data_IF_195888410355
#
_entry.id   IF_195888410355
#
_cell.length_a   1.000
_cell.length_b   1.000
_cell.length_c   1.000
_cell.angle_alpha   90.00
_cell.angle_beta   90.00
_cell.angle_gamma   90.00
#
_symmetry.space_group_name_H-M   'P 1'
#
loop_
_entity.id
_entity.type
_entity.pdbx_description
1 polymer ?
#
# COMPACT_ATOMS: atom_id res chain seq x y z
N UNK A 1 -17.39 -22.94 -5.39
CA UNK A 1 -17.51 -22.51 -7.26
C UNK A 1 -16.32 -21.01 -6.68
N UNK A 2 -15.93 -21.24 -7.77
CA UNK A 2 -15.00 -19.86 -8.09
C UNK A 2 -15.89 -18.20 -8.83
N UNK A 3 -15.57 -17.24 -8.22
CA UNK A 3 -16.36 -16.06 -8.16
C UNK A 3 -15.67 -14.66 -8.77
N UNK A 4 -15.23 -14.68 -9.96
CA UNK A 4 -14.57 -13.30 -10.40
C UNK A 4 -14.48 -11.94 -9.92
N UNK A 5 -14.11 -11.17 -9.06
CA UNK A 5 -14.50 -10.03 -9.16
C UNK A 5 -13.49 -8.82 -9.04
N UNK A 6 -13.83 -7.97 -9.96
CA UNK A 6 -12.94 -6.84 -10.60
C UNK A 6 -13.26 -5.85 -10.20
N UNK A 7 -14.42 -5.52 -9.83
CA UNK A 7 -15.27 -4.11 -9.22
C UNK A 7 -16.28 -4.73 -8.24
N UNK A 8 -16.45 -4.55 -6.89
CA UNK A 8 -17.47 -4.86 -6.02
C UNK A 8 -16.88 -5.35 -4.85
N UNK A 9 -18.01 -5.34 -4.18
CA UNK A 9 -18.02 -5.87 -2.73
C UNK A 9 -18.48 -7.12 -2.60
N UNK A 10 -18.16 -7.99 -1.47
CA UNK A 10 -18.43 -9.01 -1.26
C UNK A 10 -18.27 -9.64 0.33
N UNK A 11 -19.00 -10.63 1.17
CA UNK A 11 -18.53 -10.98 1.95
C UNK A 11 -17.85 -12.71 2.12
N UNK A 12 -16.97 -13.01 2.45
CA UNK A 12 -16.26 -14.17 3.13
C UNK A 12 -15.95 -14.36 4.25
N UNK A 13 -16.69 -15.32 4.91
CA UNK A 13 -17.04 -15.95 6.36
C UNK A 13 -16.76 -14.61 7.44
N UNK A 14 -17.42 -13.80 7.18
CA UNK A 14 -17.82 -13.00 8.16
C UNK A 14 -16.65 -11.82 7.71
N UNK A 15 -15.55 -11.75 6.88
CA UNK A 15 -15.05 -10.39 6.49
C UNK A 15 -15.93 -9.51 5.37
N UNK A 16 -15.42 -8.34 5.64
CA UNK A 16 -16.00 -7.36 3.85
C UNK A 16 -15.16 -7.64 3.67
N UNK A 17 -15.16 -7.90 1.91
CA UNK A 17 -14.02 -7.14 1.19
C UNK A 17 -14.08 -6.62 -0.01
N UNK A 18 -13.62 -5.68 -0.39
CA UNK A 18 -14.59 -4.34 -1.25
C UNK A 18 -12.86 -4.81 -1.75
N UNK A 19 -13.64 -4.50 -3.61
CA UNK A 19 -12.04 -4.63 -4.66
C UNK A 19 -12.62 -3.45 -5.47
N UNK A 20 -11.78 -2.97 -5.60
CA UNK A 20 -11.24 -1.71 -6.50
C UNK A 20 -10.28 -1.51 -7.72
N UNK A 21 -10.15 -1.40 -8.97
CA UNK A 21 -9.01 -1.33 -9.74
C UNK A 21 -8.45 0.12 -9.40
N UNK A 22 -7.16 -0.59 -9.19
CA UNK A 22 -6.11 0.83 -9.11
C UNK A 22 -5.06 0.88 -10.14
N UNK A 23 -4.63 2.20 -10.23
CA UNK A 23 -3.93 2.38 -11.27
C UNK A 23 -2.58 1.50 -11.14
N UNK A 24 -2.04 0.97 -12.85
CA UNK A 24 -0.93 0.02 -12.70
C UNK A 24 -1.05 -0.24 -14.47
N UNK A 25 -0.05 -0.81 -15.07
CA UNK A 25 0.58 -0.83 -16.35
C UNK A 25 -0.46 -1.85 -16.61
N UNK A 26 -1.23 -2.73 -16.14
CA UNK A 26 -2.24 -3.91 -16.23
C UNK A 26 -3.70 -3.37 -15.53
N UNK A 27 -4.47 -4.30 -15.73
CA UNK A 27 -5.23 -4.44 -15.32
C UNK A 27 -5.11 -4.89 -13.74
N UNK A 28 -5.47 -4.11 -12.91
CA UNK A 28 -5.13 -4.58 -11.38
C UNK A 28 -5.95 -4.06 -10.51
N UNK A 29 -6.06 -4.91 -9.06
CA UNK A 29 -7.13 -4.64 -8.32
C UNK A 29 -6.76 -4.23 -6.55
N UNK A 30 -7.05 -3.42 -5.87
CA UNK A 30 -6.95 -3.08 -4.61
C UNK A 30 -8.09 -3.67 -3.89
N UNK A 31 -7.51 -4.55 -2.31
CA UNK A 31 -8.65 -4.86 -1.38
C UNK A 31 -8.65 -4.29 -0.18
N UNK A 32 -10.17 -3.90 0.09
CA UNK A 32 -10.50 -3.59 1.45
C UNK A 32 -10.92 -4.50 2.18
N UNK A 33 -10.18 -4.81 2.90
CA UNK A 33 -10.94 -6.34 4.53
C UNK A 33 -11.00 -5.55 5.23
N UNK A 34 -12.16 -5.33 6.09
CA UNK A 34 -12.95 -5.54 7.33
C UNK A 34 -13.39 -6.80 8.01
N UNK A 35 -12.67 -7.38 8.98
CA UNK A 35 -12.83 -8.48 9.91
C UNK A 35 -12.75 -8.17 10.92
N UNK A 36 -13.48 -8.68 11.91
CA UNK A 36 -13.18 -8.43 13.87
C UNK A 36 -12.50 -6.89 14.05
N UNK A 37 -13.25 -6.03 13.61
CA UNK A 37 -13.18 -4.38 14.28
C UNK A 37 -12.36 -3.64 13.73
N UNK A 38 -11.27 -4.84 12.65
CA UNK A 38 -10.00 -4.28 12.07
C UNK A 38 -10.05 -3.86 10.38
N UNK A 39 -9.80 -2.92 9.82
CA UNK A 39 -9.68 -2.13 8.34
C UNK A 39 -8.64 -2.71 7.80
N UNK A 40 -8.11 -3.45 7.26
CA UNK A 40 -6.53 -3.59 5.76
C UNK A 40 -7.04 -3.72 4.33
N UNK A 41 -6.07 -2.41 3.99
CA UNK A 41 -5.73 -2.37 2.86
C UNK A 41 -5.02 -2.86 2.27
N UNK A 42 -5.01 -3.32 1.10
CA UNK A 42 -3.64 -4.21 0.55
C UNK A 42 -3.44 -3.61 -1.27
N UNK A 43 -2.86 -3.05 -1.24
CA UNK A 43 -2.08 -2.61 -3.15
C UNK A 43 -0.49 -3.20 -3.37
N UNK A 44 -0.64 -4.16 -3.38
CA UNK A 44 0.59 -5.01 -3.53
C UNK A 44 1.55 -4.25 -5.09
N UNK A 45 0.56 -3.79 -5.61
CA UNK A 45 1.00 -3.45 -7.65
C UNK A 45 0.07 -2.37 -7.34
N UNK A 46 0.40 -1.24 -7.26
CA UNK A 46 0.35 0.44 -7.35
C UNK A 46 0.89 1.19 -7.76
N UNK A 47 0.78 1.88 -9.46
CA UNK A 47 1.52 2.40 -9.89
C UNK A 47 0.94 4.26 -9.40
N UNK A 48 2.45 5.34 -9.25
CA UNK A 48 1.77 6.16 -8.67
C UNK A 48 2.14 6.91 -9.91
N UNK A 49 1.52 8.18 -10.12
CA UNK A 49 1.54 9.36 -11.17
C UNK A 49 2.88 9.16 -12.08
N UNK A 50 3.36 9.64 -13.43
CA UNK A 50 4.42 10.20 -13.26
C UNK A 50 4.82 11.13 -14.20
N UNK A 51 3.60 12.44 -14.01
CA UNK A 51 3.42 13.22 -14.78
C UNK A 51 3.74 14.06 -13.46
N UNK A 52 4.37 13.88 -12.32
CA UNK A 52 4.78 14.73 -11.08
C UNK A 52 3.92 15.15 -10.32
N UNK A 53 2.45 14.95 -10.80
CA UNK A 53 1.57 15.10 -9.86
C UNK A 53 1.39 14.24 -8.34
N UNK A 54 1.57 14.77 -7.27
CA UNK A 54 0.96 14.29 -6.24
C UNK A 54 -0.33 13.73 -5.87
N UNK A 55 -1.22 12.84 -6.36
CA UNK A 55 -2.19 13.01 -6.41
C UNK A 55 -2.78 11.09 -6.43
N UNK A 56 -3.64 10.96 -5.16
CA UNK A 56 -3.88 9.53 -5.42
C UNK A 56 -4.93 9.84 -5.98
N UNK A 57 -5.21 8.03 -6.49
CA UNK A 57 -6.85 7.87 -7.48
C UNK A 57 -7.98 8.12 -6.17
N UNK A 58 -9.03 8.47 -6.52
CA UNK A 58 -10.07 8.53 -5.44
C UNK A 58 -10.28 6.35 -5.38
N UNK A 59 -10.40 5.35 -5.99
CA UNK A 59 -10.49 3.77 -5.23
C UNK A 59 -9.07 3.94 -4.99
N UNK A 60 -8.01 4.15 -4.87
CA UNK A 60 -7.57 4.09 -4.07
C UNK A 60 -7.50 5.03 -2.69
N UNK A 61 -7.65 5.80 -2.89
CA UNK A 61 -8.38 6.85 -1.47
C UNK A 61 -9.53 5.66 -0.76
N UNK A 62 -10.96 5.49 -1.59
CA UNK A 62 -11.80 4.81 -0.95
C UNK A 62 -11.14 3.63 -0.03
N UNK A 63 -10.12 2.60 -0.80
CA UNK A 63 -9.77 1.72 -0.10
C UNK A 63 -9.02 1.43 1.15
N UNK A 64 -8.19 2.67 1.18
CA UNK A 64 -7.34 2.65 2.41
C UNK A 64 -8.10 3.64 3.40
N UNK A 65 -8.93 4.68 3.46
CA UNK A 65 -10.08 5.34 4.31
C UNK A 65 -9.84 4.68 5.42
N UNK A 66 -9.07 5.39 6.36
CA UNK A 66 -9.40 5.06 7.58
C UNK A 66 -8.61 3.71 8.27
N UNK A 67 -7.59 3.17 7.41
CA UNK A 67 -7.48 1.82 7.58
C UNK A 67 -6.79 1.57 8.78
N UNK A 68 -6.92 0.63 9.54
CA UNK A 68 -5.87 0.38 10.49
C UNK A 68 -4.43 -0.35 10.45
N UNK A 69 -4.20 -0.74 8.61
CA UNK A 69 -2.98 -1.14 8.17
C UNK A 69 -3.16 -0.76 6.47
N UNK A 70 -2.01 -0.31 6.12
CA UNK A 70 -2.46 0.12 4.60
C UNK A 70 -0.96 -1.29 4.22
N UNK A 71 -0.54 -2.49 3.39
CA UNK A 71 0.13 -2.58 3.03
C UNK A 71 0.01 -2.31 1.80
N UNK A 72 1.14 -1.32 0.97
CA UNK A 72 1.45 -0.94 0.21
C UNK A 72 2.85 -1.10 -0.99
N UNK A 73 2.71 -1.42 -1.78
CA UNK A 73 3.51 -1.43 -3.07
C UNK A 73 4.60 0.24 -2.73
N UNK A 74 6.18 -0.16 -2.10
CA UNK A 74 6.96 0.59 -2.26
C UNK A 74 8.32 -0.02 -2.36
N UNK A 75 8.47 -0.70 -4.01
CA UNK A 75 9.44 -0.97 -4.37
C UNK A 75 10.66 -0.27 -4.84
N UNK A 76 10.47 1.04 -5.13
CA UNK A 76 11.16 2.29 -5.63
C UNK A 76 11.82 3.66 -4.85
N UNK A 77 13.30 3.79 -4.76
CA UNK A 77 13.67 5.21 -4.49
C UNK A 77 13.36 5.98 -5.16
N UNK A 78 13.53 7.57 -5.24
CA UNK A 78 12.91 8.65 -6.15
C UNK A 78 13.53 8.20 -7.44
N UNK A 79 15.01 8.18 -7.06
CA UNK A 79 16.19 7.72 -8.24
C UNK A 79 15.91 6.95 -8.89
N UNK A 80 15.14 5.66 -8.54
CA UNK A 80 14.70 4.60 -9.31
C UNK A 80 13.78 4.72 -9.77
N UNK A 81 12.79 5.31 -9.27
CA UNK A 81 11.63 5.39 -10.36
C UNK A 81 11.56 6.47 -11.61
N UNK A 82 12.49 7.25 -11.52
CA UNK A 82 12.59 7.64 -12.34
C UNK A 82 13.29 7.17 -13.89
N UNK A 83 13.79 6.03 -13.29
CA UNK A 83 14.03 4.92 -14.83
C UNK A 83 13.07 4.04 -15.05
N UNK A 84 12.71 3.68 -13.85
CA UNK A 84 11.74 2.55 -13.70
C UNK A 84 9.98 3.20 -13.86
N UNK A 85 9.92 3.89 -13.94
CA UNK A 85 8.48 5.14 -14.15
C UNK A 85 6.81 3.55 -14.66
N UNK A 86 7.78 3.03 -16.20
CA UNK A 86 6.44 2.46 -16.80
C UNK A 86 6.61 1.10 -16.21
N UNK A 87 7.24 0.83 -15.00
CA UNK A 87 6.85 -0.80 -14.54
C UNK A 87 5.84 -0.86 -13.78
N UNK A 88 4.83 -0.06 -13.19
CA UNK A 88 3.93 -0.06 -13.08
C UNK A 88 4.16 -0.30 -11.00
N UNK A 89 4.54 0.70 -10.65
CA UNK A 89 4.89 0.58 -9.19
C UNK A 89 5.14 2.24 -8.83
N UNK A 90 5.83 2.14 -7.65
CA UNK A 90 5.68 3.49 -6.67
C UNK A 90 6.85 3.23 -5.81
N UNK A 91 7.21 4.76 -5.59
CA UNK A 91 8.05 5.29 -4.68
C UNK A 91 7.95 4.86 -3.27
N UNK A 92 8.56 4.39 -2.13
CA UNK A 92 8.26 4.85 -0.67
C UNK A 92 7.91 6.17 0.03
N UNK A 93 8.40 7.20 -0.73
CA UNK A 93 7.36 7.96 -0.45
C UNK A 93 6.18 8.05 -0.96
N UNK A 94 6.03 7.96 -2.01
CA UNK A 94 4.25 7.65 -2.46
C UNK A 94 3.60 7.20 -1.54
N UNK A 95 4.23 5.98 -1.43
CA UNK A 95 3.11 4.97 -0.46
C UNK A 95 3.12 5.30 0.94
N UNK A 96 4.08 6.23 2.02
CA UNK A 96 4.02 7.14 2.92
C UNK A 96 2.67 8.22 2.25
N UNK A 97 2.95 8.85 1.65
CA UNK A 97 1.73 10.14 1.13
C UNK A 97 0.58 9.40 1.29
N UNK A 98 0.09 8.00 0.35
CA UNK A 98 -1.14 7.56 0.24
C UNK A 98 -1.68 7.46 1.60
N UNK A 99 -0.85 6.54 2.44
CA UNK A 99 -1.43 6.53 3.76
C UNK A 99 -1.54 7.61 4.68
N UNK A 100 -1.10 8.64 4.65
CA UNK A 100 -1.52 9.74 5.34
C UNK A 100 -2.43 10.32 4.93
N UNK A 101 -2.82 10.66 3.02
CA UNK A 101 -3.93 11.18 2.60
C UNK A 101 -5.45 10.32 3.25
N UNK A 102 -5.03 9.10 3.56
CA UNK A 102 -6.23 8.16 3.29
C UNK A 102 -6.69 8.22 5.14
N UNK A 103 -5.62 8.86 5.96
CA UNK A 103 -5.73 8.96 7.34
C UNK A 103 -5.23 7.78 7.56
N UNK A 104 -4.71 6.55 7.60
CA UNK A 104 -4.26 5.42 7.80
C UNK A 104 -3.62 5.35 9.05
N UNK A 105 -3.23 4.40 9.90
CA UNK A 105 -3.12 4.53 11.01
C UNK A 105 -2.01 3.57 10.68
N UNK A 106 -1.56 2.75 10.33
CA UNK A 106 0.09 2.15 10.07
C UNK A 106 0.17 2.02 8.44
N UNK A 107 1.18 1.48 8.50
CA UNK A 107 1.48 1.62 6.43
C UNK A 107 3.04 0.66 6.59
N UNK A 108 2.50 -0.64 6.06
CA UNK A 108 3.51 -1.76 5.64
C UNK A 108 4.17 -1.60 4.59
N UNK A 109 5.41 -1.43 4.23
CA UNK A 109 6.02 -1.15 2.66
C UNK A 109 6.16 -2.47 2.34
N UNK A 110 5.75 -3.11 1.12
CA UNK A 110 5.67 -4.55 0.48
C UNK A 110 5.93 -4.19 -0.66
N UNK A 111 6.28 -5.21 -1.16
CA UNK A 111 6.53 -5.48 -3.19
C UNK A 111 7.83 -4.81 -2.96
N UNK A 112 8.88 -5.52 -2.39
CA UNK A 112 10.32 -4.42 -2.71
C UNK A 112 10.97 -5.26 -3.88
N UNK A 113 11.25 -4.14 -4.51
CA UNK A 113 12.33 -4.79 -5.26
C UNK A 113 13.50 -5.93 -5.11
N UNK A 114 13.33 -6.72 -5.88
CA UNK A 114 14.63 -8.36 -6.11
C UNK A 114 15.85 -7.77 -6.26
N UNK A 115 16.07 -6.48 -6.30
CA UNK A 115 17.64 -6.23 -6.17
C UNK A 115 18.19 -5.59 -5.15
N UNK A 116 16.62 -5.44 -4.50
CA UNK A 116 17.21 -4.71 -2.97
C UNK A 116 17.29 -6.06 -2.39
N UNK A 117 18.75 -5.83 -1.58
CA UNK A 117 18.99 -6.47 -0.17
C UNK A 117 18.52 -5.96 0.69
N UNK A 118 18.93 -7.16 2.45
CA UNK A 118 17.84 -6.79 3.41
C UNK A 118 18.54 -5.09 4.19
N UNK A 119 20.08 -4.79 3.55
CA UNK A 119 20.76 -3.27 3.86
C UNK A 119 19.80 -2.28 3.06
N UNK A 120 19.58 -2.45 1.76
CA UNK A 120 18.40 -1.82 1.20
C UNK A 120 16.97 -1.31 1.57
N UNK A 121 16.34 -2.09 2.31
CA UNK A 121 15.50 -2.67 2.46
C UNK A 121 15.12 -1.63 4.11
N UNK A 122 16.12 -1.97 4.86
CA UNK A 122 16.40 -1.70 6.35
C UNK A 122 16.53 0.18 6.07
N UNK A 123 17.09 1.00 4.79
CA UNK A 123 17.42 2.03 4.69
C UNK A 123 16.13 2.70 3.93
N UNK A 124 15.47 2.05 3.42
CA UNK A 124 14.08 2.92 2.57
C UNK A 124 13.07 2.35 3.73
N UNK A 125 13.09 1.55 4.42
CA UNK A 125 12.44 1.69 6.13
C UNK A 125 12.99 2.83 6.74
N UNK A 126 13.80 3.36 7.21
CA UNK A 126 14.51 4.28 7.87
C UNK A 126 14.22 5.26 7.22
N UNK A 127 14.12 5.64 5.58
CA UNK A 127 13.30 6.94 5.39
C UNK A 127 12.32 6.99 5.53
N UNK A 128 11.15 5.91 5.16
CA UNK A 128 10.06 6.08 5.17
C UNK A 128 9.51 6.54 6.54
N UNK A 129 9.88 6.07 8.02
CA UNK A 129 9.89 6.42 9.41
C UNK A 129 9.89 7.83 9.11
N UNK A 130 11.83 8.39 9.12
CA UNK A 130 11.37 9.68 8.77
C UNK A 130 10.52 10.65 8.37
N UNK A 131 10.55 10.42 7.14
CA UNK A 131 8.63 10.96 6.58
C UNK A 131 7.53 10.94 7.45
N UNK A 132 7.48 9.74 7.36
CA UNK A 132 6.11 9.24 8.63
C UNK A 132 5.92 10.38 9.71
N UNK A 133 7.27 10.72 10.49
CA UNK A 133 7.31 11.72 11.17
C UNK A 133 6.50 12.95 11.19
N UNK A 134 6.17 12.93 10.05
CA UNK A 134 5.12 14.38 9.59
C UNK A 134 4.25 14.45 9.66
N UNK A 135 3.79 13.21 9.80
CA UNK A 135 2.01 11.93 9.32
C UNK A 135 1.68 12.38 10.54
N UNK A 136 0.38 11.78 10.25
CA UNK A 136 -0.91 11.12 11.46
C UNK A 136 -0.26 9.33 11.67
N UNK A 137 0.43 8.88 10.89
CA UNK A 137 1.16 7.31 10.53
C UNK A 137 1.22 6.92 12.42
N UNK A 138 1.23 6.25 12.80
CA UNK A 138 1.27 5.99 14.52
C UNK A 138 3.11 4.85 14.27
N UNK A 139 2.81 3.89 12.97
CA UNK A 139 3.58 3.03 12.37
C UNK A 139 4.11 2.60 10.85
N UNK A 140 5.39 2.28 10.50
CA UNK A 140 5.80 2.44 9.41
C UNK A 140 6.79 1.16 9.31
N UNK A 141 6.29 0.40 8.96
CA UNK A 141 7.20 -0.96 9.13
C UNK A 141 7.01 -1.50 7.54
N UNK A 142 8.51 -2.26 7.48
CA UNK A 142 8.90 -3.10 6.36
C UNK A 142 8.27 -4.53 5.90
N UNK A 143 7.76 -5.19 5.19
CA UNK A 143 7.16 -6.42 5.26
C UNK A 143 8.20 -7.60 5.49
N UNK A 144 8.07 -8.72 5.93
CA UNK A 144 9.05 -9.96 5.59
C UNK A 144 8.26 -10.95 5.46
N UNK A 145 9.05 -12.18 5.31
CA UNK A 145 8.38 -13.35 5.72
C UNK A 145 7.95 -14.14 6.88
N UNK A 146 6.92 -14.47 7.55
CA UNK A 146 6.93 -14.34 8.51
C UNK A 146 6.34 -13.63 9.44
N UNK A 147 6.39 -12.24 9.18
CA UNK A 147 6.13 -11.28 9.80
C UNK A 147 4.15 -11.40 10.53
N UNK A 148 4.15 -11.03 11.26
CA UNK A 148 2.71 -11.13 12.25
C UNK A 148 2.25 -9.94 12.67
N UNK A 149 1.25 -9.19 11.71
CA UNK A 149 0.78 -7.97 12.49
C UNK A 149 -0.57 -7.70 13.52
N UNK A 150 -0.45 -7.75 14.56
CA UNK A 150 -1.65 -8.31 15.48
C UNK A 150 -2.28 -6.60 15.39
N UNK A 151 -3.81 -6.51 15.79
CA UNK A 151 -5.08 -5.46 15.81
C UNK A 151 -5.15 -5.78 17.07
N UNK A 152 -5.15 -4.67 17.97
CA UNK A 152 -5.58 -4.84 19.55
C UNK A 152 -6.64 -5.26 19.35
N UNK A 153 -7.84 -6.15 20.34
CA UNK A 153 -8.71 -5.75 21.46
C UNK A 153 -9.07 -4.56 21.77
#
# INVERSE_FOLDING_TARGET
SFHDVSDGDVEIDGAKVRVRPVPHVGANNGYRVEVGGATIAYLADHQMPHDGTHRVSDSVLELCDGADLVIHDAQYTNDEFAQKYYWGHCTVDYAVFVANEAGAKRLALFHHDPAHDDEAVDALLAHARARAELTGLSEVIAAYEGLTVSFGG
#
